data_IF_648145425806
#
_entry.id   IF_648145425806
#
_cell.length_a   1.000
_cell.length_b   1.000
_cell.length_c   1.000
_cell.angle_alpha   90.00
_cell.angle_beta   90.00
_cell.angle_gamma   90.00
#
_symmetry.space_group_name_H-M   'P 1'
#
loop_
_entity.id
_entity.type
_entity.pdbx_description
1 polymer ?
#
# COMPACT_ATOMS: atom_id res chain seq x y z
N UNK A 1 11.35 32.79 24.89
CA UNK A 1 11.59 32.52 23.17
C UNK A 1 11.84 30.83 23.28
N UNK A 2 10.51 30.57 22.36
CA UNK A 2 10.37 29.18 22.22
C UNK A 2 11.76 28.55 21.39
N UNK A 3 12.68 27.48 22.18
CA UNK A 3 13.61 27.37 20.88
C UNK A 3 12.51 27.04 19.51
N UNK A 4 13.58 26.98 18.36
CA UNK A 4 13.05 26.79 17.19
C UNK A 4 13.25 24.91 17.47
N UNK A 5 12.48 24.28 18.16
CA UNK A 5 12.21 23.29 17.96
C UNK A 5 12.01 22.09 17.17
N UNK A 6 12.98 21.72 16.61
CA UNK A 6 12.61 20.55 15.28
C UNK A 6 12.07 19.46 16.01
N UNK A 7 10.65 18.72 15.66
CA UNK A 7 10.02 18.26 16.10
C UNK A 7 10.16 16.86 14.71
N UNK A 8 10.32 15.62 15.30
CA UNK A 8 10.11 14.23 14.44
C UNK A 8 9.08 14.50 13.76
N UNK A 9 8.91 13.98 12.48
CA UNK A 9 8.08 14.23 11.42
C UNK A 9 6.82 12.79 11.49
N UNK A 10 7.17 11.91 12.29
CA UNK A 10 6.15 11.03 12.33
C UNK A 10 4.59 11.09 13.03
N UNK A 11 4.12 12.20 13.92
CA UNK A 11 2.91 12.53 14.23
C UNK A 11 2.38 13.40 12.88
N UNK A 12 3.22 13.74 12.21
CA UNK A 12 2.54 14.51 11.06
C UNK A 12 1.73 13.32 9.73
N UNK A 13 3.51 12.50 9.84
CA UNK A 13 3.28 11.62 8.65
C UNK A 13 1.70 10.19 8.81
N UNK A 14 1.65 10.39 10.37
CA UNK A 14 0.30 9.16 10.61
C UNK A 14 -0.81 10.30 10.67
N UNK A 15 -0.45 11.72 10.42
CA UNK A 15 -2.24 12.58 10.37
C UNK A 15 -2.23 12.25 8.74
N UNK A 16 -1.27 12.25 7.97
CA UNK A 16 -1.39 12.11 6.46
C UNK A 16 -1.82 10.63 6.19
N UNK A 17 -1.24 9.79 6.74
CA UNK A 17 -2.03 8.10 6.24
C UNK A 17 -3.20 8.16 6.87
N UNK A 18 -3.71 8.43 8.01
CA UNK A 18 -5.31 8.92 8.06
C UNK A 18 -6.09 9.62 7.47
N UNK A 19 -5.57 10.77 6.90
CA UNK A 19 -6.38 11.82 5.90
C UNK A 19 -6.32 11.49 4.71
N UNK A 20 -5.23 10.28 4.05
CA UNK A 20 -4.81 10.07 2.67
C UNK A 20 -6.04 8.99 2.88
N UNK A 21 -6.18 7.81 3.26
CA UNK A 21 -7.06 6.77 3.80
C UNK A 21 -8.68 7.22 3.76
N UNK A 22 -8.99 8.05 4.47
CA UNK A 22 -10.44 8.36 4.46
C UNK A 22 -11.01 9.06 3.54
N UNK A 23 -9.79 9.60 2.75
CA UNK A 23 -10.31 10.31 1.03
C UNK A 23 -10.38 9.65 0.06
N UNK A 24 -9.60 8.79 -0.17
CA UNK A 24 -9.06 7.75 -1.45
C UNK A 24 -9.11 6.82 -0.81
N UNK A 25 -8.16 5.93 -0.30
CA UNK A 25 -8.15 4.76 0.43
C UNK A 25 -6.85 4.56 0.70
N UNK A 26 -6.57 3.16 0.75
CA UNK A 26 -5.04 2.43 1.65
C UNK A 26 -4.15 2.17 0.23
N UNK A 27 -4.80 2.11 -0.69
CA UNK A 27 -4.24 1.71 -2.00
C UNK A 27 -3.55 2.85 -2.63
N UNK A 28 -3.77 4.15 -2.30
CA UNK A 28 -3.15 5.01 -2.25
C UNK A 28 -1.84 5.69 -1.90
N UNK A 29 -0.90 5.36 -2.36
CA UNK A 29 0.62 5.92 -1.79
C UNK A 29 0.27 7.06 -1.09
N UNK A 30 0.41 7.35 0.41
CA UNK A 30 0.50 8.72 1.41
C UNK A 30 2.09 9.13 0.71
N UNK A 31 2.02 10.13 -1.10
CA UNK A 31 2.99 10.80 -1.07
C UNK A 31 2.51 11.76 -2.06
N UNK A 32 3.50 12.60 -2.14
CA UNK A 32 3.08 13.61 -2.62
C UNK A 32 2.07 14.74 -2.40
N UNK A 33 1.54 14.32 -0.62
CA UNK A 33 0.60 14.94 0.35
C UNK A 33 1.58 16.14 0.99
N UNK A 34 0.67 17.34 1.37
CA UNK A 34 1.23 18.61 2.30
C UNK A 34 1.00 18.15 3.16
N UNK A 35 2.24 18.51 3.98
CA UNK A 35 2.33 18.64 5.44
C UNK A 35 2.17 20.27 5.80
N UNK A 36 1.11 19.79 6.61
CA UNK A 36 -0.30 21.07 7.42
C UNK A 36 0.81 21.58 8.48
N UNK A 37 0.47 22.78 8.53
CA UNK A 37 1.25 23.06 10.12
C UNK A 37 2.29 23.47 10.37
N UNK A 38 3.58 23.08 8.81
CA UNK A 38 4.80 22.78 8.70
C UNK A 38 5.47 24.51 8.17
N UNK A 39 6.35 25.01 9.08
CA UNK A 39 7.06 26.02 8.78
C UNK A 39 8.03 25.86 7.73
N UNK A 40 8.87 25.08 8.32
CA UNK A 40 10.19 24.41 6.93
C UNK A 40 10.65 23.64 7.74
N UNK A 41 11.69 22.78 6.98
CA UNK A 41 12.47 21.29 6.71
C UNK A 41 13.65 22.06 7.42
N UNK A 42 14.21 20.94 8.51
CA UNK A 42 15.82 21.24 9.44
C UNK A 42 16.72 21.41 7.91
N UNK A 43 16.79 19.97 6.97
CA UNK A 43 17.39 19.68 6.55
C UNK A 43 16.73 19.89 4.89
N UNK A 44 17.79 20.66 4.29
CA UNK A 44 16.83 20.60 2.83
C UNK A 44 17.74 19.49 1.79
N UNK A 45 16.77 18.27 1.24
CA UNK A 45 17.98 17.65 0.71
C UNK A 45 17.51 17.92 -1.20
N UNK A 46 18.44 17.80 -1.38
CA UNK A 46 18.75 17.96 -3.54
C UNK A 46 17.86 16.51 -4.02
N UNK A 47 18.25 16.80 -5.45
CA UNK A 47 17.46 15.41 -6.11
C UNK A 47 18.82 14.25 -6.01
N UNK A 48 20.19 15.33 -5.86
CA UNK A 48 20.72 14.10 -5.74
C UNK A 48 21.05 13.36 -4.73
N UNK A 49 21.18 13.83 -3.68
CA UNK A 49 21.11 13.59 -2.14
C UNK A 49 19.97 12.56 -1.74
N UNK A 50 18.97 12.76 -2.33
CA UNK A 50 17.71 11.86 -2.17
C UNK A 50 17.78 10.73 -3.46
N UNK A 51 18.01 10.28 -3.89
CA UNK A 51 18.73 9.43 -4.90
C UNK A 51 19.31 8.43 -4.50
N UNK A 52 20.55 8.66 -3.66
CA UNK A 52 21.19 7.99 -3.01
C UNK A 52 20.24 7.74 -2.03
N UNK A 53 19.64 8.06 -0.87
CA UNK A 53 18.31 7.34 0.11
C UNK A 53 17.03 6.32 -0.51
N UNK A 54 16.54 7.06 -1.47
CA UNK A 54 15.55 6.54 -1.73
C UNK A 54 15.66 4.47 -2.08
N UNK A 55 16.67 3.94 -2.49
CA UNK A 55 17.32 2.91 -2.30
C UNK A 55 17.26 2.15 -1.13
N UNK A 56 18.00 2.91 -0.24
CA UNK A 56 17.82 2.62 1.43
C UNK A 56 16.23 2.49 2.11
N UNK A 57 15.08 2.64 1.49
CA UNK A 57 13.68 3.05 1.54
C UNK A 57 13.62 4.09 2.87
N UNK A 58 14.48 4.74 2.65
CA UNK A 58 13.96 6.26 3.23
C UNK A 58 13.19 7.53 2.22
N UNK A 59 12.27 7.37 2.97
CA UNK A 59 11.20 8.60 2.36
C UNK A 59 11.49 10.17 2.71
N UNK A 60 11.85 10.91 1.77
CA UNK A 60 12.43 12.49 2.05
C UNK A 60 11.06 13.30 2.17
N UNK A 61 11.22 14.05 3.15
CA UNK A 61 10.59 15.11 3.18
C UNK A 61 11.27 16.46 2.31
N UNK A 62 10.14 17.22 1.31
CA UNK A 62 10.82 18.13 0.51
C UNK A 62 9.42 19.15 0.44
N UNK A 63 10.61 20.47 0.57
CA UNK A 63 9.83 21.55 -0.06
C UNK A 63 10.03 22.14 -1.24
N UNK A 64 9.23 22.59 -1.94
CA UNK A 64 9.43 22.98 -3.27
C UNK A 64 8.15 24.04 -3.56
N UNK A 65 8.95 25.45 -4.22
CA UNK A 65 8.50 26.69 -4.83
C UNK A 65 6.97 26.27 -4.67
N UNK A 66 6.32 27.12 -4.09
CA UNK A 66 4.99 26.94 -4.74
C UNK A 66 4.00 25.92 -4.22
N UNK A 67 4.40 24.80 -3.97
CA UNK A 67 3.30 23.80 -3.73
C UNK A 67 3.56 23.17 -1.64
N UNK A 68 4.26 24.14 -1.00
CA UNK A 68 4.53 23.69 0.38
C UNK A 68 5.41 22.46 0.62
N UNK A 69 5.70 21.99 2.11
CA UNK A 69 6.46 21.16 2.17
C UNK A 69 5.69 19.54 2.24
N UNK A 70 6.13 18.80 1.53
CA UNK A 70 5.38 17.53 0.97
C UNK A 70 6.37 15.94 1.49
N UNK A 71 5.28 15.13 1.51
CA UNK A 71 6.34 13.54 1.70
C UNK A 71 6.63 13.10 0.08
N UNK A 72 7.61 13.16 -0.01
CA UNK A 72 8.54 12.52 -1.24
C UNK A 72 9.00 11.09 -1.48
N UNK A 73 8.22 9.81 -1.08
CA UNK A 73 8.28 8.44 -0.92
C UNK A 73 7.29 7.97 -0.36
N UNK A 74 7.45 6.27 -1.10
CA UNK A 74 6.05 5.68 -0.58
C UNK A 74 6.78 4.68 -0.17
N UNK A 75 8.02 4.52 -0.18
CA UNK A 75 8.81 3.10 0.24
C UNK A 75 8.84 2.53 1.73
N UNK A 76 9.41 1.39 1.32
CA UNK A 76 9.42 0.21 2.93
C UNK A 76 10.73 0.06 3.08
N UNK A 77 11.35 -0.35 4.01
CA UNK A 77 12.80 -0.84 4.14
C UNK A 77 12.77 -2.33 3.88
N UNK A 78 11.57 -2.91 3.02
CA UNK A 78 11.72 -4.02 2.74
C UNK A 78 12.66 -4.30 1.62
N UNK A 79 13.82 -5.68 1.55
CA UNK A 79 14.11 -5.48 0.36
C UNK A 79 13.63 -6.82 -0.64
N UNK A 80 12.72 -7.20 -0.17
CA UNK A 80 11.60 -7.84 -1.52
C UNK A 80 11.02 -7.17 -2.57
N UNK A 81 11.18 -7.22 -3.40
CA UNK A 81 10.28 -6.21 -4.25
C UNK A 81 9.09 -6.47 -4.87
N UNK A 82 8.47 -7.74 -4.00
CA UNK A 82 7.01 -7.67 -4.09
C UNK A 82 6.33 -6.58 -2.69
N UNK A 83 7.37 -6.63 -1.76
CA UNK A 83 6.62 -5.37 -0.61
C UNK A 83 7.30 -4.00 -0.28
N UNK A 84 7.74 -3.32 -2.18
CA UNK A 84 8.70 -2.28 -1.99
C UNK A 84 7.50 -0.88 -1.56
N UNK A 85 6.48 -1.04 -2.03
CA UNK A 85 5.60 0.22 -1.57
C UNK A 85 4.73 0.13 -0.32
N UNK A 86 4.45 0.79 0.39
CA UNK A 86 3.64 1.22 1.58
C UNK A 86 2.76 0.95 1.56
N UNK A 87 2.19 1.78 0.28
CA UNK A 87 0.19 1.09 -0.04
C UNK A 87 -0.05 0.01 0.03
N UNK A 88 0.81 -1.17 -1.29
CA UNK A 88 0.70 -2.07 -1.07
C UNK A 88 1.07 -3.06 0.33
N UNK A 89 2.06 -2.67 1.07
CA UNK A 89 1.91 -3.23 2.31
C UNK A 89 0.45 -3.12 3.43
N UNK A 90 -0.25 -2.00 3.31
CA UNK A 90 -1.69 -1.16 3.58
C UNK A 90 -2.31 -1.90 3.25
N UNK A 91 -2.31 -2.01 1.86
CA UNK A 91 -3.67 -2.52 1.42
C UNK A 91 -3.71 -4.49 2.19
N UNK A 92 -2.63 -5.04 1.84
CA UNK A 92 -2.86 -6.49 2.38
C UNK A 92 -2.76 -6.62 3.99
N UNK A 93 -2.45 -5.62 4.72
CA UNK A 93 -2.55 -5.35 6.40
C UNK A 93 -4.11 -4.83 6.54
N UNK A 94 -4.86 -4.12 5.89
CA UNK A 94 -6.38 -3.71 5.69
C UNK A 94 -7.30 -5.24 5.42
N UNK A 95 -6.83 -6.17 4.45
CA UNK A 95 -7.03 -7.54 3.71
C UNK A 95 -7.19 -8.37 5.53
N UNK A 96 -6.08 -8.89 6.06
CA UNK A 96 -5.94 -9.73 6.76
C UNK A 96 -6.47 -9.34 8.27
N UNK A 97 -6.46 -7.91 8.40
CA UNK A 97 -8.00 -7.06 8.83
C UNK A 97 -9.12 -7.68 9.05
N UNK A 98 -9.57 -7.41 8.16
CA UNK A 98 -10.70 -7.98 7.66
C UNK A 98 -10.98 -9.37 7.95
N UNK A 99 -10.01 -9.97 7.33
CA UNK A 99 -10.06 -11.82 7.75
C UNK A 99 -10.16 -11.89 9.16
N UNK A 100 -9.60 -11.16 10.23
CA UNK A 100 -9.57 -11.46 11.19
C UNK A 100 -10.87 -11.62 11.58
N UNK A 101 -11.58 -10.11 11.51
CA UNK A 101 -12.81 -9.51 11.96
C UNK A 101 -14.18 -10.19 11.46
N UNK A 102 -14.27 -11.48 10.54
CA UNK A 102 -15.04 -11.78 9.32
C UNK A 102 -14.98 -12.83 9.70
N UNK A 103 -13.79 -13.61 8.99
CA UNK A 103 -13.57 -15.25 9.05
C UNK A 103 -13.70 -15.98 10.92
N UNK A 104 -13.49 -14.90 11.70
CA UNK A 104 -13.34 -15.14 13.44
C UNK A 104 -14.05 -16.48 13.77
N UNK A 105 -16.05 -16.10 13.43
CA UNK A 105 -16.80 -16.91 13.64
C UNK A 105 -16.89 -17.99 13.10
N UNK A 106 -15.92 -18.72 12.06
CA UNK A 106 -15.86 -19.43 11.30
C UNK A 106 -14.94 -20.97 12.07
N UNK A 107 -14.08 -20.31 13.04
CA UNK A 107 -13.49 -21.24 14.02
C UNK A 107 -14.35 -22.34 14.67
N UNK A 108 -14.14 -23.34 14.47
CA UNK A 108 -14.73 -24.82 14.86
C UNK A 108 -15.77 -25.08 14.48
N UNK A 109 -16.00 -24.47 13.03
CA UNK A 109 -17.12 -25.51 12.63
C UNK A 109 -16.54 -26.50 11.30
N UNK A 110 -17.61 -27.43 11.18
CA UNK A 110 -17.10 -29.20 10.74
C UNK A 110 -16.32 -28.78 9.59
N UNK A 111 -15.70 -29.83 9.09
CA UNK A 111 -14.53 -29.47 7.78
C UNK A 111 -15.59 -29.90 7.01
N UNK A 112 -16.16 -28.72 6.03
CA UNK A 112 -17.27 -29.54 5.24
C UNK A 112 -16.93 -29.25 4.10
N UNK A 113 -17.39 -28.87 2.85
CA UNK A 113 -17.48 -28.68 1.62
C UNK A 113 -17.95 -27.13 1.29
N UNK A 114 -19.48 -26.99 2.24
CA UNK A 114 -19.81 -25.74 2.47
C UNK A 114 -19.20 -24.38 3.24
N UNK A 115 -18.63 -25.13 4.20
CA UNK A 115 -17.51 -24.20 4.95
C UNK A 115 -16.63 -23.52 4.25
N UNK A 116 -15.81 -24.43 2.77
CA UNK A 116 -15.16 -23.89 2.28
C UNK A 116 -15.86 -22.91 0.72
N UNK A 117 -16.72 -23.48 0.66
CA UNK A 117 -17.76 -22.95 0.14
C UNK A 117 -18.09 -21.20 0.36
N UNK A 118 -18.54 -21.38 1.85
CA UNK A 118 -19.06 -20.08 2.48
C UNK A 118 -17.73 -19.04 2.56
N UNK A 119 -16.48 -19.48 3.10
CA UNK A 119 -15.04 -18.69 3.24
C UNK A 119 -15.02 -18.28 1.45
N UNK A 120 -14.71 -18.92 0.20
CA UNK A 120 -14.73 -18.40 -0.71
C UNK A 120 -16.03 -17.52 -1.19
N UNK A 121 -16.80 -17.41 -0.75
CA UNK A 121 -17.81 -16.69 -1.69
C UNK A 121 -17.51 -14.98 -0.51
N UNK A 122 -17.51 -15.11 1.08
CA UNK A 122 -16.98 -13.69 1.72
C UNK A 122 -16.16 -13.63 1.13
N UNK A 123 -14.91 -13.93 1.12
CA UNK A 123 -13.84 -13.63 0.34
C UNK A 123 -13.91 -13.02 -0.73
N UNK A 124 -14.46 -13.31 -1.57
CA UNK A 124 -15.11 -13.13 -3.17
C UNK A 124 -15.69 -11.92 -3.12
N UNK A 125 -16.85 -11.74 -2.09
CA UNK A 125 -17.77 -10.68 -2.65
C UNK A 125 -16.44 -9.48 -1.89
N UNK A 126 -15.51 -9.81 -0.82
CA UNK A 126 -15.19 -8.41 -0.57
C UNK A 126 -14.48 -7.96 -1.09
N UNK A 127 -13.00 -8.94 -2.19
CA UNK A 127 -12.30 -8.46 -2.62
C UNK A 127 -12.74 -7.95 -4.28
N UNK A 128 -14.02 -8.19 -4.64
CA UNK A 128 -14.90 -7.78 -5.60
C UNK A 128 -15.34 -6.20 -5.02
N UNK A 129 -15.64 -5.62 -4.15
CA UNK A 129 -15.69 -4.22 -3.33
C UNK A 129 -14.67 -3.37 -3.45
N UNK A 130 -13.13 -4.16 -3.38
CA UNK A 130 -12.24 -3.50 -3.64
C UNK A 130 -11.08 -3.29 -5.07
N UNK A 131 -12.22 -4.19 -6.09
CA UNK A 131 -12.07 -3.96 -7.45
C UNK A 131 -12.25 -3.03 -7.84
N UNK A 132 -14.14 -2.91 -7.59
CA UNK A 132 -14.72 -1.84 -7.56
C UNK A 132 -14.68 -0.63 -7.13
N UNK A 133 -14.00 -0.31 -6.52
CA UNK A 133 -13.36 0.93 -5.51
C UNK A 133 -11.36 0.85 -5.62
N UNK A 134 -11.25 0.59 -7.12
CA UNK A 134 -9.91 0.40 -8.05
C UNK A 134 -9.04 0.25 -7.08
N UNK A 135 -8.96 -0.47 -5.86
CA UNK A 135 -7.65 -0.62 -5.19
C UNK A 135 -7.19 -1.97 -5.53
N UNK A 136 -7.98 -2.78 -6.35
CA UNK A 136 -7.39 -3.96 -6.92
C UNK A 136 -7.68 -3.90 -8.68
N UNK A 137 -6.98 -4.71 -9.47
CA UNK A 137 -7.10 -4.55 -10.72
C UNK A 137 -7.46 -6.01 -11.02
N UNK A 138 -7.17 -6.77 -10.04
CA UNK A 138 -7.79 -8.58 -9.95
C UNK A 138 -7.56 -9.26 -9.15
N UNK A 139 -7.92 -10.75 -8.78
CA UNK A 139 -7.67 -11.17 -7.69
C UNK A 139 -8.26 -12.60 -8.06
N UNK A 140 -7.93 -13.49 -6.98
CA UNK A 140 -8.43 -14.89 -7.14
C UNK A 140 -7.95 -15.14 -5.76
N UNK A 141 -9.41 -16.25 -5.08
CA UNK A 141 -8.99 -17.18 -4.21
C UNK A 141 -9.69 -18.39 -4.56
N UNK A 142 -9.02 -19.42 -3.81
CA UNK A 142 -9.28 -20.98 -3.99
C UNK A 142 -9.40 -21.33 -2.24
N UNK A 143 -10.37 -21.87 -2.31
CA UNK A 143 -10.86 -22.87 -1.02
C UNK A 143 -11.56 -24.29 -1.53
N UNK A 144 -10.81 -25.33 -1.24
CA UNK A 144 -11.13 -26.16 -2.48
C UNK A 144 -10.69 -27.70 -1.99
N UNK A 145 -10.96 -28.68 -2.39
CA UNK A 145 -10.55 -30.07 -1.78
C UNK A 145 -8.94 -30.52 -2.27
N UNK A 146 -8.40 -29.62 -3.28
CA UNK A 146 -6.63 -29.71 -3.66
C UNK A 146 -5.85 -28.76 -2.60
N UNK A 147 -6.78 -27.61 -2.33
CA UNK A 147 -6.13 -26.34 -1.59
C UNK A 147 -6.23 -27.48 0.06
N UNK A 148 -7.23 -28.58 0.41
CA UNK A 148 -7.78 -28.36 1.63
C UNK A 148 -7.54 -30.50 1.65
N UNK A 149 -6.21 -31.09 1.10
CA UNK A 149 -6.02 -32.27 1.00
C UNK A 149 -6.70 -33.01 2.75
N UNK A 150 -6.78 -34.24 2.70
CA UNK A 150 -7.03 -34.99 4.04
C UNK A 150 -6.10 -35.05 5.18
N UNK A 151 -4.75 -34.91 4.40
CA UNK A 151 -3.76 -34.82 5.79
C UNK A 151 -4.42 -33.38 6.22
N UNK A 152 -4.15 -32.43 5.80
CA UNK A 152 -4.74 -31.18 6.63
C UNK A 152 -5.82 -31.07 7.12
N UNK A 153 -6.83 -32.00 6.62
CA UNK A 153 -8.06 -31.62 7.28
C UNK A 153 -7.91 -32.37 8.62
N UNK A 154 -7.26 -33.65 8.65
CA UNK A 154 -6.94 -34.62 9.64
C UNK A 154 -6.00 -33.65 10.98
N UNK A 155 -5.27 -32.30 10.60
CA UNK A 155 -5.04 -31.32 11.93
C UNK A 155 -5.89 -30.05 11.75
N UNK A 156 -7.12 -30.41 11.35
CA UNK A 156 -7.93 -29.51 11.34
C UNK A 156 -7.65 -27.96 10.83
N UNK A 157 -6.83 -27.99 10.31
CA UNK A 157 -6.76 -27.03 9.20
C UNK A 157 -7.53 -26.44 8.19
N UNK A 158 -8.13 -25.29 7.94
CA UNK A 158 -8.61 -24.93 6.61
C UNK A 158 -7.72 -23.95 5.90
N UNK A 159 -7.22 -24.29 4.65
CA UNK A 159 -6.10 -23.69 3.86
C UNK A 159 -6.80 -23.05 3.09
N UNK A 160 -6.74 -21.47 2.64
CA UNK A 160 -7.16 -20.65 1.03
C UNK A 160 -6.08 -19.97 1.09
N UNK A 161 -6.02 -20.10 -0.52
CA UNK A 161 -5.15 -19.67 -1.35
C UNK A 161 -5.34 -18.00 -1.92
N UNK A 162 -5.33 -16.85 -1.67
CA UNK A 162 -5.34 -15.67 -2.20
C UNK A 162 -4.43 -15.20 -2.84
N UNK A 163 -4.72 -15.17 -4.41
CA UNK A 163 -3.62 -14.11 -4.82
C UNK A 163 -4.12 -12.76 -5.12
N UNK A 164 -3.25 -11.78 -5.25
CA UNK A 164 -3.83 -10.61 -4.75
C UNK A 164 -2.95 -9.76 -6.13
N UNK A 165 -3.46 -8.70 -7.20
CA UNK A 165 -2.70 -7.84 -7.86
C UNK A 165 -3.34 -6.82 -7.97
N UNK A 166 -2.32 -5.56 -6.99
CA UNK A 166 -2.70 -4.07 -6.47
C UNK A 166 -2.64 -3.23 -7.47
N UNK A 167 -3.58 -2.28 -7.44
CA UNK A 167 -2.86 -1.16 -8.38
C UNK A 167 -1.80 -0.53 -7.82
N UNK A 168 -0.86 -0.23 -8.60
CA UNK A 168 0.34 -0.32 -8.22
C UNK A 168 0.66 1.23 -8.80
N UNK A 169 0.85 2.61 -7.45
CA UNK A 169 0.88 3.32 -8.20
C UNK A 169 2.51 4.00 -9.39
N UNK A 170 2.12 5.33 -10.21
CA UNK A 170 3.52 5.53 -11.33
C UNK A 170 4.48 6.51 -9.76
N UNK A 171 5.36 5.37 -9.65
CA UNK A 171 6.55 6.36 -9.06
C UNK A 171 7.43 7.50 -9.81
N UNK A 172 7.22 7.14 -11.27
CA UNK A 172 8.21 8.21 -12.09
C UNK A 172 7.24 8.66 -13.45
N UNK A 173 7.00 9.78 -13.97
CA UNK A 173 6.35 9.73 -15.23
C UNK A 173 7.43 10.55 -16.29
N UNK A 174 7.72 9.44 -17.20
CA UNK A 174 8.68 9.86 -18.37
C UNK A 174 8.13 10.47 -19.17
N UNK A 175 7.87 11.43 -19.26
CA UNK A 175 7.36 12.63 -20.49
C UNK A 175 8.13 13.04 -21.82
N UNK A 176 8.01 11.72 -23.10
CA UNK A 176 9.28 12.30 -24.20
C UNK A 176 8.21 13.52 -24.76
N UNK A 177 8.29 14.43 -26.04
CA UNK A 177 8.55 14.98 -26.83
C UNK A 177 8.88 15.20 -28.00
N UNK A 178 8.39 14.51 -28.79
CA UNK A 178 8.96 14.79 -30.17
C UNK A 178 8.42 15.54 -30.95
N UNK A 179 9.52 16.25 -31.99
CA UNK A 179 9.42 17.03 -33.01
C UNK A 179 10.06 16.41 -34.12
N UNK A 180 9.56 16.13 -35.19
CA UNK A 180 9.63 15.07 -36.51
C UNK A 180 10.38 13.91 -35.63
N UNK A 181 11.76 13.53 -36.40
CA UNK A 181 13.18 12.39 -35.91
C UNK A 181 13.51 12.76 -34.87
N UNK A 182 13.29 13.82 -33.99
CA UNK A 182 14.04 14.34 -33.08
C UNK A 182 12.89 14.57 -31.64
N UNK A 183 13.56 13.85 -30.51
CA UNK A 183 12.94 14.77 -29.56
C UNK A 183 13.70 14.33 -28.00
N UNK A 184 12.76 15.23 -27.19
CA UNK A 184 13.34 15.48 -25.67
C UNK A 184 13.00 14.60 -24.67
N UNK A 185 13.33 14.00 -23.89
CA UNK A 185 12.67 13.27 -22.90
C UNK A 185 12.70 14.40 -21.33
N UNK A 186 11.77 14.35 -20.73
CA UNK A 186 11.68 15.46 -19.43
C UNK A 186 10.94 14.12 -18.02
N UNK A 187 11.75 14.20 -16.95
CA UNK A 187 11.83 13.36 -15.89
C UNK A 187 11.34 14.06 -14.58
N UNK A 188 10.25 13.65 -14.37
CA UNK A 188 9.42 14.26 -13.43
C UNK A 188 9.55 13.40 -11.68
#
# INVERSE_FOLDING_TARGET
AAEDDFMPPCGHIAGIYRRTDYQVGVHKAPANEIIEGVLDLELQLTNQEQARLNPAGINCLRSRPGRGIRVWGARTLSVDASWVFINTRRLLFKLSRWIELNLHNVTFELHTQQLWTFIENELTVYLNSLVEAGQLLDFYVKCDEETNPKAERNQGKVMTEIGLAPAIPAEFIVVRVMHGESGITITG
#
